data_IF_527987588359
#
_entry.id   IF_527987588359
#
_cell.length_a   1.000
_cell.length_b   1.000
_cell.length_c   1.000
_cell.angle_alpha   90.00
_cell.angle_beta   90.00
_cell.angle_gamma   90.00
#
_symmetry.space_group_name_H-M   'P 1'
#
loop_
_entity.id
_entity.type
_entity.pdbx_description
1 polymer ?
#
# COMPACT_ATOMS: atom_id res chain seq x y z
N UNK A 1 -10.45 18.77 -6.44
CA UNK A 1 -10.19 18.41 -8.00
C UNK A 1 -11.22 18.35 -8.41
N UNK A 2 -11.40 18.19 -10.03
CA UNK A 2 -12.23 18.34 -10.49
C UNK A 2 -13.17 16.95 -11.22
N UNK A 3 -14.19 16.56 -11.22
CA UNK A 3 -14.73 15.37 -10.86
C UNK A 3 -14.88 14.99 -12.38
N UNK A 4 -14.46 15.46 -13.34
CA UNK A 4 -14.30 15.23 -15.15
C UNK A 4 -12.54 14.85 -14.84
N UNK A 5 -11.87 15.36 -13.81
CA UNK A 5 -10.03 15.03 -13.86
C UNK A 5 -10.10 13.76 -13.44
N UNK A 6 -11.04 13.22 -12.54
CA UNK A 6 -10.78 12.75 -11.52
C UNK A 6 -11.57 10.88 -12.11
N UNK A 7 -13.07 11.20 -12.87
CA UNK A 7 -13.18 9.93 -13.12
C UNK A 7 -13.74 9.83 -14.65
N UNK A 8 -13.36 10.94 -15.57
CA UNK A 8 -14.00 11.37 -17.18
C UNK A 8 -12.69 10.51 -17.73
N UNK A 9 -13.10 10.70 -19.16
CA UNK A 9 -12.64 9.40 -19.94
C UNK A 9 -11.16 10.42 -20.96
N UNK A 10 -10.54 11.52 -20.21
CA UNK A 10 -9.61 11.70 -20.94
C UNK A 10 -8.40 11.21 -20.45
N UNK A 11 -7.15 11.16 -20.85
CA UNK A 11 -5.73 10.75 -20.86
C UNK A 11 -5.06 11.28 -19.11
N UNK A 12 -5.92 12.43 -18.76
CA UNK A 12 -5.22 12.97 -17.92
C UNK A 12 -6.13 12.56 -16.32
N UNK A 13 -7.00 11.74 -16.88
CA UNK A 13 -7.48 10.86 -15.86
C UNK A 13 -6.86 10.17 -15.07
N UNK A 14 -7.04 10.44 -13.42
CA UNK A 14 -6.12 9.61 -12.11
C UNK A 14 -6.84 8.40 -11.43
N UNK A 15 -8.15 8.48 -12.04
CA UNK A 15 -8.63 6.17 -11.64
C UNK A 15 -8.62 5.59 -12.56
N UNK A 16 -8.49 4.55 -12.51
CA UNK A 16 -8.11 3.92 -13.73
C UNK A 16 -7.66 3.91 -15.02
N UNK A 17 -6.30 4.45 -14.82
CA UNK A 17 -5.28 5.39 -15.30
C UNK A 17 -5.40 3.96 -16.81
N UNK A 18 -4.96 4.65 -18.15
CA UNK A 18 -4.37 3.76 -19.14
C UNK A 18 -3.02 2.98 -19.08
N UNK A 19 -2.41 4.04 -17.94
CA UNK A 19 -0.76 3.31 -18.15
C UNK A 19 -0.94 2.37 -17.18
N UNK A 20 -2.11 2.20 -16.31
CA UNK A 20 -1.78 1.79 -14.86
C UNK A 20 -1.19 1.69 -13.96
N UNK A 21 -0.28 1.36 -13.58
CA UNK A 21 0.81 1.52 -12.68
C UNK A 21 1.96 2.18 -13.21
N UNK A 22 2.31 1.96 -14.44
CA UNK A 22 3.55 2.90 -15.26
C UNK A 22 4.08 4.17 -15.11
N UNK A 23 2.69 4.85 -14.66
CA UNK A 23 2.78 6.28 -14.18
C UNK A 23 3.63 6.64 -13.19
N UNK A 24 4.36 5.26 -12.08
CA UNK A 24 5.10 5.68 -11.45
C UNK A 24 6.64 5.42 -11.73
N UNK A 25 6.80 4.68 -12.67
CA UNK A 25 7.88 4.42 -13.32
C UNK A 25 8.28 5.71 -14.51
N UNK A 26 7.36 6.42 -14.87
CA UNK A 26 7.66 7.56 -15.66
C UNK A 26 7.65 8.78 -14.62
N UNK A 27 6.92 8.98 -13.81
CA UNK A 27 7.33 9.96 -12.96
C UNK A 27 8.44 10.25 -11.80
N UNK A 28 9.34 8.73 -12.20
CA UNK A 28 10.58 8.87 -11.92
C UNK A 28 11.76 9.93 -12.17
N UNK A 29 11.97 10.68 -10.97
CA UNK A 29 13.34 11.50 -11.24
C UNK A 29 12.37 13.21 -12.42
N UNK A 30 11.30 12.92 -12.17
CA UNK A 30 10.67 13.94 -12.77
C UNK A 30 11.30 15.67 -11.76
N UNK A 31 11.73 16.79 -12.45
CA UNK A 31 11.86 17.85 -12.65
C UNK A 31 10.48 18.86 -12.50
N UNK A 32 9.16 18.52 -12.77
CA UNK A 32 8.17 19.28 -13.24
C UNK A 32 6.98 17.77 -12.93
N UNK A 33 6.10 18.51 -12.04
CA UNK A 33 5.36 17.79 -11.49
C UNK A 33 5.74 16.58 -10.45
N UNK A 34 4.87 15.36 -10.15
CA UNK A 34 4.83 14.73 -9.39
C UNK A 34 6.24 14.00 -9.57
N UNK A 35 7.12 13.28 -8.45
CA UNK A 35 8.40 12.91 -8.67
C UNK A 35 8.70 11.30 -7.73
N UNK A 36 7.93 10.11 -8.38
CA UNK A 36 8.42 9.32 -7.50
C UNK A 36 9.53 9.08 -6.54
N UNK A 37 10.51 9.25 -7.12
CA UNK A 37 11.95 9.10 -6.55
C UNK A 37 11.78 9.44 -5.38
N UNK A 38 11.01 10.55 -4.59
CA UNK A 38 10.79 11.62 -3.84
C UNK A 38 10.01 11.00 -2.24
N UNK A 39 9.26 9.82 -2.70
CA UNK A 39 8.11 9.24 -2.24
C UNK A 39 9.19 8.25 -1.50
N UNK A 40 9.08 7.90 -0.20
CA UNK A 40 9.93 6.47 0.81
C UNK A 40 8.47 5.36 0.13
N UNK A 41 7.87 5.86 0.63
CA UNK A 41 6.71 4.65 -0.22
C UNK A 41 7.04 4.14 -1.59
N UNK A 42 7.57 4.34 -2.55
CA UNK A 42 7.66 4.52 -3.73
C UNK A 42 9.20 3.35 -3.55
N UNK A 43 10.27 4.25 -2.82
CA UNK A 43 11.14 3.48 -3.16
C UNK A 43 11.63 2.48 -2.20
N UNK A 44 10.85 1.83 -1.15
CA UNK A 44 10.32 0.93 -0.84
C UNK A 44 9.64 -0.05 -1.54
N UNK A 45 8.89 0.07 -2.16
CA UNK A 45 7.96 -0.75 -2.97
C UNK A 45 8.60 -0.83 -4.11
N UNK A 46 9.32 -0.12 -4.78
CA UNK A 46 10.37 -0.70 -5.62
C UNK A 46 11.27 -1.85 -5.63
N UNK A 47 11.86 -1.37 -4.81
CA UNK A 47 12.92 -2.46 -3.91
C UNK A 47 12.40 -3.58 -3.67
N UNK A 48 11.16 -4.05 -3.06
CA UNK A 48 10.47 -5.27 -2.73
C UNK A 48 10.09 -5.83 -4.31
N UNK A 49 9.49 -5.25 -5.40
CA UNK A 49 8.85 -5.56 -6.49
C UNK A 49 10.51 -6.02 -7.52
N UNK A 50 11.54 -5.20 -7.57
CA UNK A 50 12.39 -5.64 -8.54
C UNK A 50 13.25 -6.92 -8.07
N UNK A 51 12.83 -6.86 -6.60
CA UNK A 51 13.92 -7.89 -6.13
C UNK A 51 12.94 -9.29 -6.96
N UNK A 52 11.69 -8.96 -7.66
CA UNK A 52 11.45 -10.54 -8.25
C UNK A 52 11.39 -10.02 -9.57
N UNK A 53 11.02 -8.95 -10.15
CA UNK A 53 10.72 -8.70 -10.94
C UNK A 53 11.35 -7.34 -11.43
N UNK A 54 12.83 -7.67 -12.45
CA UNK A 54 14.07 -6.66 -12.49
C UNK A 54 13.23 -5.42 -13.32
N UNK A 55 12.53 -6.09 -14.47
CA UNK A 55 12.34 -5.28 -15.58
C UNK A 55 10.77 -4.59 -14.86
N UNK A 56 10.16 -3.33 -15.53
CA UNK A 56 9.00 -3.25 -15.57
C UNK A 56 8.19 -3.42 -13.68
N UNK A 57 8.84 -3.38 -12.95
CA UNK A 57 8.28 -3.91 -11.81
C UNK A 57 7.18 -3.17 -11.28
N UNK A 58 6.80 -1.92 -11.92
CA UNK A 58 5.49 -1.54 -11.21
C UNK A 58 4.40 -2.57 -12.16
N UNK A 59 4.19 -2.98 -13.11
CA UNK A 59 3.63 -3.73 -14.12
C UNK A 59 2.96 -4.90 -12.81
N UNK A 60 3.61 -4.93 -11.67
CA UNK A 60 3.38 -6.37 -11.16
C UNK A 60 2.61 -6.03 -9.57
N UNK A 61 2.35 -5.25 -9.54
CA UNK A 61 1.90 -4.51 -8.16
C UNK A 61 0.32 -3.76 -8.69
N UNK A 62 -0.45 -3.91 -7.84
CA UNK A 62 -1.83 -2.65 -7.52
C UNK A 62 -1.01 -1.49 -6.31
N UNK A 63 -1.37 -0.50 -6.12
CA UNK A 63 -1.35 0.23 -5.37
C UNK A 63 -2.99 0.45 -4.78
N UNK A 64 -3.73 0.39 -3.76
CA UNK A 64 -4.59 1.55 -2.83
C UNK A 64 -4.04 1.96 -1.68
N UNK A 65 -5.27 3.41 -1.15
CA UNK A 65 -5.25 4.30 -0.07
C UNK A 65 -5.69 3.26 1.10
N UNK A 66 -5.80 3.01 1.91
CA UNK A 66 -6.61 2.55 3.03
C UNK A 66 -7.71 3.79 3.71
N UNK A 67 -7.21 4.97 3.64
CA UNK A 67 -8.21 6.17 3.66
C UNK A 67 -8.82 6.61 1.74
N UNK A 68 -9.74 6.56 1.79
CA UNK A 68 -10.30 7.10 0.36
C UNK A 68 -10.35 8.97 0.22
N UNK A 69 -10.47 9.29 1.66
CA UNK A 69 -11.12 11.10 1.38
C UNK A 69 -9.61 11.39 2.46
N UNK A 70 -9.17 12.53 1.84
CA UNK A 70 -7.96 13.51 2.50
C UNK A 70 -8.07 14.65 2.63
N UNK A 71 -7.12 15.56 3.48
CA UNK A 71 -7.56 17.00 3.27
C UNK A 71 -7.18 17.56 1.75
N UNK A 72 -7.66 18.41 1.28
CA UNK A 72 -7.39 19.35 0.07
C UNK A 72 -5.72 19.28 0.25
N UNK A 73 -5.72 20.21 0.88
CA UNK A 73 -4.16 20.73 1.74
C UNK A 73 -3.02 19.75 1.64
N UNK A 74 -3.41 18.38 1.54
CA UNK A 74 -2.28 17.53 1.52
C UNK A 74 -2.60 16.72 3.03
N UNK A 75 -1.47 15.67 3.93
CA UNK A 75 -1.38 15.24 5.04
C UNK A 75 -2.82 13.98 4.95
N UNK A 76 -2.48 13.15 6.26
CA UNK A 76 -3.24 12.05 6.81
C UNK A 76 -4.77 12.65 7.09
N UNK A 77 -5.97 11.90 7.04
CA UNK A 77 -7.33 12.49 8.15
C UNK A 77 -6.64 12.74 9.07
N UNK A 78 -7.43 13.60 9.80
CA UNK A 78 -7.64 13.36 11.17
C UNK A 78 -8.69 12.90 11.87
N UNK A 79 -8.88 12.51 12.76
CA UNK A 79 -9.50 10.78 13.99
C UNK A 79 -11.31 10.98 13.14
N UNK A 80 -11.55 12.16 13.26
CA UNK A 80 -13.14 12.73 12.76
C UNK A 80 -13.36 12.13 11.53
N UNK A 81 -12.32 12.84 10.44
CA UNK A 81 -12.26 12.29 9.13
C UNK A 81 -12.46 10.65 8.60
N UNK A 82 -11.11 10.24 9.76
CA UNK A 82 -11.00 8.89 9.77
C UNK A 82 -12.42 7.99 10.00
N UNK A 83 -12.84 8.37 11.12
CA UNK A 83 -13.74 7.35 11.21
C UNK A 83 -15.18 7.29 10.35
N UNK A 84 -15.56 9.03 9.97
CA UNK A 84 -16.35 9.47 9.19
C UNK A 84 -16.42 8.25 7.98
N UNK A 85 -15.05 8.09 7.62
CA UNK A 85 -14.87 7.27 6.25
C UNK A 85 -14.24 5.63 6.53
N UNK A 86 -13.99 5.28 7.93
CA UNK A 86 -13.70 3.86 8.15
C UNK A 86 -14.56 2.69 7.41
N UNK A 87 -15.58 2.89 7.51
CA UNK A 87 -16.61 1.57 7.43
C UNK A 87 -16.78 1.53 5.83
N UNK A 88 -16.93 2.55 5.02
CA UNK A 88 -17.02 2.89 4.04
C UNK A 88 -15.25 2.46 3.09
N UNK A 89 -14.10 3.07 3.21
CA UNK A 89 -13.03 2.59 3.06
C UNK A 89 -12.88 0.64 3.21
N UNK A 90 -13.18 0.01 4.80
CA UNK A 90 -13.51 -1.31 4.84
C UNK A 90 -13.97 -1.88 3.81
N UNK A 91 -15.35 -1.64 3.43
CA UNK A 91 -15.44 -2.13 2.16
C UNK A 91 -15.12 -1.78 1.25
N UNK A 92 -14.62 -1.04 0.74
CA UNK A 92 -13.84 -0.47 -0.26
C UNK A 92 -12.56 -1.33 -0.35
N UNK A 93 -11.62 -1.82 0.72
CA UNK A 93 -10.86 -2.92 0.13
C UNK A 93 -11.35 -4.36 0.02
N UNK A 94 -12.18 -4.29 1.38
CA UNK A 94 -12.75 -5.95 0.52
C UNK A 94 -12.97 -5.92 -0.56
N UNK A 95 -13.87 -4.95 -0.99
CA UNK A 95 -14.15 -5.48 -2.69
C UNK A 95 -12.77 -5.11 -3.59
N UNK A 96 -12.24 -4.58 -3.39
CA UNK A 96 -10.75 -4.56 -4.34
C UNK A 96 -9.80 -5.63 -3.92
N UNK A 97 -9.86 -6.08 -2.93
CA UNK A 97 -8.89 -7.67 -2.47
C UNK A 97 -9.69 -8.57 -3.56
N UNK A 98 -11.10 -8.66 -3.37
CA UNK A 98 -12.15 -9.66 -4.05
C UNK A 98 -11.72 -9.62 -5.72
N UNK A 99 -12.00 -8.14 -5.77
CA UNK A 99 -11.24 -8.19 -7.59
C UNK A 99 -10.30 -8.30 -8.39
N UNK A 100 -9.30 -7.94 -7.08
CA UNK A 100 -7.46 -8.11 -7.36
C UNK A 100 -7.04 -9.53 -7.29
N UNK A 101 -7.43 -10.01 -6.25
CA UNK A 101 -7.22 -11.19 -5.81
C UNK A 101 -6.02 -11.84 -5.55
N UNK A 102 -5.65 -11.01 -5.16
CA UNK A 102 -3.76 -10.62 -4.62
C UNK A 102 -3.57 -11.69 -3.70
N UNK A 103 -2.33 -12.51 -4.38
CA UNK A 103 -2.00 -13.52 -3.28
C UNK A 103 -1.01 -13.20 -1.66
N UNK A 104 -0.67 -11.80 -1.83
CA UNK A 104 0.18 -10.62 -0.94
C UNK A 104 -0.29 -9.34 -1.07
N UNK A 105 -0.81 -8.69 0.25
CA UNK A 105 -0.56 -7.39 0.61
C UNK A 105 0.04 -6.70 1.30
N UNK A 106 0.80 -5.72 1.06
CA UNK A 106 1.74 -5.25 1.92
C UNK A 106 1.09 -3.93 2.61
N UNK A 107 0.56 -3.78 3.75
CA UNK A 107 0.66 -2.53 4.11
C UNK A 107 1.60 -1.57 4.88
N UNK A 108 1.61 -0.28 4.74
CA UNK A 108 2.88 0.65 4.86
C UNK A 108 2.30 1.81 5.60
N UNK A 109 1.84 1.10 6.86
CA UNK A 109 0.63 2.31 7.51
C UNK A 109 1.04 2.61 8.83
N UNK A 110 1.80 1.25 9.59
CA UNK A 110 2.31 1.53 11.13
C UNK A 110 0.74 0.49 11.69
N UNK A 111 1.11 -0.07 12.68
CA UNK A 111 0.09 -1.06 13.31
C UNK A 111 -1.24 -0.20 13.48
N UNK A 112 -1.13 0.82 14.31
CA UNK A 112 -2.45 1.66 14.75
C UNK A 112 -3.50 1.78 13.86
N UNK A 113 -3.10 1.91 12.51
CA UNK A 113 -3.88 2.05 11.14
C UNK A 113 -4.45 0.94 10.61
N UNK A 114 -3.62 0.46 10.60
CA UNK A 114 -4.05 -0.92 9.82
C UNK A 114 -5.04 -2.31 10.84
N UNK A 115 -4.79 -1.67 12.27
CA UNK A 115 -5.52 -2.83 13.23
C UNK A 115 -7.15 -2.52 12.68
N UNK A 116 -7.76 -2.04 12.78
CA UNK A 116 -9.17 -1.36 11.86
C UNK A 116 -9.92 -2.00 10.69
N UNK A 117 -8.88 -2.34 9.69
CA UNK A 117 -8.84 -3.35 8.91
C UNK A 117 -8.70 -4.21 8.50
N UNK A 118 -8.08 -5.15 9.59
CA UNK A 118 -7.34 -6.08 9.78
C UNK A 118 -8.41 -6.70 10.53
N UNK A 119 -8.92 -6.44 11.58
CA UNK A 119 -10.10 -6.78 12.54
C UNK A 119 -11.19 -6.66 11.59
N UNK A 120 -11.83 -6.12 10.75
CA UNK A 120 -12.75 -6.18 9.75
C UNK A 120 -12.72 -6.76 8.71
N UNK A 121 -11.46 -7.67 8.03
CA UNK A 121 -11.16 -8.58 7.19
C UNK A 121 -11.34 -9.85 7.79
N UNK A 122 -11.15 -10.05 8.87
CA UNK A 122 -10.52 -11.71 9.36
C UNK A 122 -11.52 -11.25 10.94
N UNK A 123 -12.72 -10.99 10.88
CA UNK A 123 -13.61 -10.91 11.55
C UNK A 123 -13.19 -11.20 13.26
N UNK A 124 -12.06 -10.22 13.33
CA UNK A 124 -11.66 -10.16 14.78
C UNK A 124 -10.82 -11.70 15.39
N UNK A 125 -10.75 -12.53 14.69
CA UNK A 125 -10.05 -13.45 14.56
C UNK A 125 -7.90 -13.49 14.37
N UNK A 126 -7.42 -12.10 14.04
CA UNK A 126 -5.95 -12.24 13.61
C UNK A 126 -5.07 -12.11 15.03
N UNK A 127 -5.24 -13.24 15.75
CA UNK A 127 -4.03 -12.93 16.90
C UNK A 127 -2.80 -14.00 16.32
N UNK A 128 -3.16 -14.50 15.47
CA UNK A 128 -1.50 -15.52 14.87
C UNK A 128 -1.11 -14.59 14.03
N UNK A 129 0.32 -14.26 14.06
CA UNK A 129 0.89 -14.15 12.96
C UNK A 129 2.08 -15.07 12.61
N UNK A 130 2.07 -15.39 11.50
CA UNK A 130 2.70 -16.08 11.05
C UNK A 130 3.63 -16.04 10.97
N UNK A 131 5.02 -14.81 10.51
CA UNK A 131 6.34 -14.83 10.51
C UNK A 131 6.18 -13.09 11.09
N UNK A 132 7.44 -13.00 11.27
CA UNK A 132 7.47 -11.75 11.89
C UNK A 132 8.84 -11.26 11.80
N UNK A 133 9.66 -10.53 10.68
CA UNK A 133 10.95 -9.67 10.88
C UNK A 133 11.06 -8.66 11.65
N UNK A 134 12.27 -8.36 12.53
CA UNK A 134 12.46 -7.04 12.96
C UNK A 134 13.65 -7.01 12.46
N UNK A 135 13.58 -5.24 12.16
CA UNK A 135 14.34 -4.17 11.29
C UNK A 135 14.44 -2.86 12.08
N UNK A 136 16.06 -3.17 12.62
CA UNK A 136 16.09 -1.79 13.38
C UNK A 136 15.12 -1.97 14.43
N UNK A 137 14.50 -0.84 14.60
CA UNK A 137 13.38 -0.63 16.03
C UNK A 137 12.22 -0.94 15.84
N UNK A 138 12.28 -1.35 14.36
CA UNK A 138 10.45 -1.39 14.10
C UNK A 138 10.24 -3.11 13.77
N UNK A 139 9.05 -3.64 13.27
CA UNK A 139 8.85 -4.93 12.95
C UNK A 139 8.09 -4.99 11.74
N UNK A 140 7.79 -5.82 11.05
CA UNK A 140 7.10 -6.27 9.79
C UNK A 140 6.35 -7.57 10.69
N UNK A 141 5.27 -7.78 10.29
CA UNK A 141 4.41 -8.86 11.10
C UNK A 141 3.67 -9.43 9.55
N UNK A 142 3.55 -10.66 9.34
CA UNK A 142 2.39 -10.94 8.45
C UNK A 142 1.39 -12.03 9.03
N UNK A 143 0.09 -12.21 8.15
CA UNK A 143 -0.87 -12.56 9.12
C UNK A 143 -1.36 -13.75 7.55
N UNK A 144 -2.52 -14.52 7.84
CA UNK A 144 -2.93 -15.19 6.60
C UNK A 144 -3.93 -15.04 6.62
N UNK A 145 -4.91 -14.38 6.31
CA UNK A 145 -6.33 -13.93 6.08
C UNK A 145 -6.83 -14.39 4.63
N UNK A 146 -7.97 -14.97 4.44
CA UNK A 146 -9.16 -15.80 3.82
C UNK A 146 -7.97 -15.94 2.67
N UNK A 147 -6.71 -17.16 2.54
CA UNK A 147 -5.70 -17.61 1.82
C UNK A 147 -4.90 -16.23 1.17
N UNK A 148 -5.06 -15.44 1.67
CA UNK A 148 -4.40 -13.90 1.43
C UNK A 148 -3.01 -13.80 2.58
N UNK A 149 -1.83 -13.24 1.99
CA UNK A 149 -1.02 -13.34 3.05
C UNK A 149 -0.80 -11.46 3.17
N UNK A 150 -1.06 -11.16 4.66
CA UNK A 150 -1.00 -9.49 4.85
C UNK A 150 -0.17 -9.22 5.66
N UNK A 151 1.37 -8.32 5.04
CA UNK A 151 1.94 -8.13 5.55
C UNK A 151 1.97 -6.79 6.37
N UNK A 152 2.31 -6.07 7.73
CA UNK A 152 1.70 -5.23 8.20
C UNK A 152 3.01 -4.75 8.43
N UNK A 153 3.42 -3.37 8.29
CA UNK A 153 4.90 -2.59 8.60
C UNK A 153 4.36 -1.33 8.37
N UNK A 154 5.42 -0.47 8.94
CA UNK A 154 5.57 0.74 9.04
C UNK A 154 5.50 1.76 8.25
N UNK A 155 4.62 2.68 8.03
CA UNK A 155 5.35 4.18 7.26
C UNK A 155 6.31 4.22 7.09
N UNK A 156 7.19 4.06 5.90
CA UNK A 156 8.60 4.22 5.55
C UNK A 156 9.02 5.46 5.67
N UNK A 157 8.45 6.78 5.82
CA UNK A 157 9.18 8.04 5.92
C UNK A 157 9.98 8.20 6.95
N UNK A 158 11.22 8.77 6.43
CA UNK A 158 12.23 8.54 7.86
C UNK A 158 12.69 7.72 8.22
N UNK A 159 12.38 6.54 8.01
CA UNK A 159 12.93 5.43 7.99
C UNK A 159 13.92 4.12 7.25
N UNK A 160 14.62 3.25 7.80
CA UNK A 160 15.90 2.77 7.04
C UNK A 160 15.31 2.14 5.81
N UNK A 161 15.04 2.64 4.93
CA UNK A 161 14.62 2.14 3.53
C UNK A 161 15.09 0.76 3.34
N UNK A 162 15.99 0.33 3.26
CA UNK A 162 17.06 -1.15 2.84
C UNK A 162 16.57 -1.92 4.18
N UNK A 163 16.44 -1.84 5.00
CA UNK A 163 16.44 -2.86 6.19
C UNK A 163 14.49 -2.76 6.10
N UNK A 164 13.85 -2.09 5.91
CA UNK A 164 12.31 -2.22 5.52
C UNK A 164 12.09 -2.78 4.80
N UNK A 165 12.77 -2.71 2.79
CA UNK A 165 12.63 -3.67 2.20
C UNK A 165 12.55 -5.11 2.41
N UNK A 166 13.93 -5.20 2.99
CA UNK A 166 14.42 -6.42 3.12
C UNK A 166 13.77 -7.07 4.38
N UNK A 167 13.30 -6.85 5.08
CA UNK A 167 12.40 -7.23 5.60
C UNK A 167 11.31 -8.44 5.22
N UNK A 168 10.44 -7.13 4.74
CA UNK A 168 9.65 -7.93 3.90
C UNK A 168 9.51 -8.68 2.34
N UNK A 169 10.93 -8.40 2.02
CA UNK A 169 11.39 -9.69 1.45
C UNK A 169 11.61 -10.85 1.59
N UNK A 170 12.01 -10.96 2.58
CA UNK A 170 12.63 -12.19 3.56
C UNK A 170 11.35 -12.47 4.59
N UNK A 171 10.16 -11.97 4.81
CA UNK A 171 8.86 -12.65 4.81
C UNK A 171 8.30 -13.07 4.03
N UNK A 172 8.21 -12.60 2.48
CA UNK A 172 7.73 -13.36 1.36
C UNK A 172 8.35 -14.39 0.95
N UNK A 173 9.59 -14.37 1.00
CA UNK A 173 10.46 -15.42 0.83
C UNK A 173 10.14 -17.03 1.64
N UNK A 174 10.00 -16.85 2.65
CA UNK A 174 9.64 -17.54 4.06
C UNK A 174 7.84 -18.10 3.63
N UNK A 175 7.43 -17.60 3.06
CA UNK A 175 6.01 -17.56 3.33
C UNK A 175 5.66 -18.61 1.38
N UNK A 176 6.21 -17.96 0.29
CA UNK A 176 5.87 -17.89 -0.58
C UNK A 176 6.42 -19.73 -0.83
#
# INVERSE_FOLDING_TARGET
EDIDVLFGNTADRIFNRDDQMQWVENSEGNSKGYNSRRSAFWRVIKRVSEYYYPENWSSYIAWSNVCKVAPFNGGNPNDELYYAQLENCQKILEIEIEQLSPRIIVFLTGKNWVDDFLSYLNQENYDQAIECKSWGKYKSTAYLIKNTIMICSEHPQGKKENLHSKAIIDIINDLK
#
